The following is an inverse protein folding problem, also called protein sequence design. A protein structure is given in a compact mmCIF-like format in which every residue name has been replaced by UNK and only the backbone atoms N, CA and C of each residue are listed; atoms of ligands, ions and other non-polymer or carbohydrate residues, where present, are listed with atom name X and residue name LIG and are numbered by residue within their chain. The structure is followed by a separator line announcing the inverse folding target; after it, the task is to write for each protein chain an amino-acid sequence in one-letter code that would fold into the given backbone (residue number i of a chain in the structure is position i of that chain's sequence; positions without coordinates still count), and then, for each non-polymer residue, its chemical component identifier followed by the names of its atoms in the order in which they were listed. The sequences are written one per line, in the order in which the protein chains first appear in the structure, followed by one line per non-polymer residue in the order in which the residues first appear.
data_IF_480250385293
#
_entry.id   IF_480250385293
#
_cell.length_a   1.000
_cell.length_b   1.000
_cell.length_c   1.000
_cell.angle_alpha   90.00
_cell.angle_beta   90.00
_cell.angle_gamma   90.00
#
_symmetry.space_group_name_H-M   'P 1'
#
loop_
_entity.id
_entity.type
_entity.pdbx_description
1 polymer ?
#
# COMPACT_ATOMS: atom_id res chain seq x y z
N UNK A 1 5.81 4.01 3.94
CA UNK A 1 4.85 5.01 3.45
C UNK A 1 3.81 5.18 4.79
N UNK A 2 3.09 6.40 4.23
CA UNK A 2 1.99 6.85 4.76
C UNK A 2 0.68 6.50 4.43
N UNK A 3 0.11 5.93 5.04
CA UNK A 3 -1.00 4.92 4.31
C UNK A 3 -2.28 5.66 4.38
N UNK A 4 -3.00 5.40 3.47
CA UNK A 4 -4.44 6.69 3.69
C UNK A 4 -5.18 5.18 4.74
N UNK A 5 -6.34 5.78 5.47
CA UNK A 5 -7.22 5.02 6.18
C UNK A 5 -7.88 4.15 5.03
N UNK A 6 -7.41 2.56 5.96
CA UNK A 6 -7.99 1.60 5.23
C UNK A 6 -7.01 1.40 4.20
N UNK A 7 -6.30 1.44 3.87
CA UNK A 7 -4.99 0.70 2.66
C UNK A 7 -4.22 -0.38 3.91
N UNK A 8 -4.29 -1.56 3.16
CA UNK A 8 -3.46 -2.29 3.76
C UNK A 8 -2.07 -2.98 2.13
N UNK A 9 -1.32 -3.00 2.72
CA UNK A 9 0.13 -3.85 1.84
C UNK A 9 0.50 -4.85 3.04
N UNK A 10 0.03 -6.37 2.44
CA UNK A 10 0.95 -7.13 3.33
C UNK A 10 1.83 -8.21 2.48
N UNK A 11 2.56 -8.87 3.17
CA UNK A 11 3.56 -9.89 2.47
C UNK A 11 3.25 -11.09 3.09
N UNK A 12 2.64 -12.06 1.53
CA UNK A 12 2.40 -13.55 2.47
C UNK A 12 4.15 -14.45 2.55
N UNK A 13 4.54 -15.01 3.82
CA UNK A 13 5.72 -15.66 3.22
C UNK A 13 5.61 -16.92 3.03
N UNK A 14 4.71 -17.33 2.68
CA UNK A 14 4.68 -18.98 2.13
C UNK A 14 4.44 -19.06 0.59
N UNK A 15 3.63 -18.03 -0.28
CA UNK A 15 3.18 -17.77 -1.54
C UNK A 15 4.69 -16.90 -1.69
N UNK A 16 5.32 -16.30 -1.12
CA UNK A 16 6.06 -14.92 -1.07
C UNK A 16 5.16 -13.90 -2.32
N UNK A 17 4.04 -13.90 -2.24
CA UNK A 17 3.36 -12.59 -3.24
C UNK A 17 2.97 -11.15 -1.74
N UNK A 18 2.34 -10.18 -2.86
CA UNK A 18 2.26 -9.26 -1.62
C UNK A 18 0.61 -9.06 -1.98
N UNK A 19 -0.07 -8.84 -1.27
CA UNK A 19 -1.65 -8.49 -0.93
C UNK A 19 -1.89 -6.86 -1.08
N UNK A 20 -2.08 -5.80 -2.13
CA UNK A 20 -2.60 -4.53 -1.69
C UNK A 20 -4.44 -4.52 -1.67
N UNK A 21 -4.85 -4.03 -0.40
CA UNK A 21 -6.39 -4.28 -0.74
C UNK A 21 -6.52 -2.24 -0.12
N UNK A 22 -7.12 -1.78 -0.82
CA UNK A 22 -7.37 -0.16 -0.85
C UNK A 22 -8.78 -0.19 -1.57
N UNK A 23 -9.72 1.18 -0.72
CA UNK A 23 -11.17 1.44 -1.10
C UNK A 23 -11.84 0.34 -2.35
N UNK A 24 -12.17 -1.02 -1.71
CA UNK A 24 -12.85 -1.98 -2.34
C UNK A 24 -11.72 -2.87 -3.42
N UNK A 25 -10.74 -2.22 -3.33
CA UNK A 25 -10.19 -3.19 -4.79
C UNK A 25 -9.08 -4.08 -3.98
N UNK A 26 -8.66 -5.25 -4.44
CA UNK A 26 -7.65 -6.06 -3.87
C UNK A 26 -6.50 -6.50 -5.34
N UNK A 27 -5.70 -5.93 -5.05
CA UNK A 27 -4.78 -6.14 -6.04
C UNK A 27 -3.32 -7.30 -5.61
N UNK A 28 -3.23 -8.56 -6.56
CA UNK A 28 -2.12 -9.42 -5.84
C UNK A 28 -0.66 -8.77 -6.72
N UNK A 29 0.47 -8.43 -5.76
CA UNK A 29 1.48 -8.90 -7.08
C UNK A 29 1.98 -10.20 -6.67
N UNK A 30 2.02 -11.00 -8.17
CA UNK A 30 2.92 -12.16 -7.91
C UNK A 30 3.82 -11.93 -7.85
N UNK A 31 4.86 -12.77 -6.74
CA UNK A 31 6.27 -12.69 -6.91
C UNK A 31 7.01 -14.15 -7.49
N UNK A 32 8.02 -14.49 -6.88
CA UNK A 32 8.74 -14.57 -5.48
C UNK A 32 9.17 -13.29 -5.02
N UNK A 33 8.92 -12.80 -4.05
CA UNK A 33 9.75 -11.70 -3.23
C UNK A 33 10.72 -12.70 -2.09
N UNK A 34 11.55 -11.66 -2.75
CA UNK A 34 12.90 -12.70 -1.58
C UNK A 34 12.78 -12.55 -0.06
N UNK A 35 11.68 -11.15 0.14
CA UNK A 35 11.69 -11.03 1.95
C UNK A 35 10.40 -10.38 1.80
N UNK A 36 9.95 -10.21 3.06
CA UNK A 36 8.70 -9.21 3.77
C UNK A 36 9.09 -7.36 3.22
N UNK A 37 10.22 -7.09 3.37
CA UNK A 37 10.89 -5.58 2.99
C UNK A 37 10.74 -5.66 1.87
N UNK A 38 11.13 -6.65 0.73
CA UNK A 38 11.40 -5.99 -0.90
C UNK A 38 10.13 -6.49 -1.51
N UNK A 39 8.90 -7.33 -0.88
CA UNK A 39 7.32 -7.41 -0.95
C UNK A 39 7.13 -6.12 -0.99
N UNK A 40 7.00 -5.61 1.05
CA UNK A 40 6.31 -4.43 0.68
C UNK A 40 6.54 -2.91 0.11
N UNK A 41 7.85 -3.11 -0.45
CA UNK A 41 8.35 -2.60 -1.16
C UNK A 41 7.70 -1.76 -2.46
N UNK A 42 7.23 -3.18 -3.20
CA UNK A 42 6.86 -2.98 -4.15
C UNK A 42 5.72 -2.73 -4.15
N UNK A 43 4.58 -3.30 -3.14
CA UNK A 43 3.41 -2.91 -2.67
C UNK A 43 3.36 -1.05 -2.70
N UNK A 44 4.39 -0.28 -1.80
CA UNK A 44 4.22 1.00 -1.44
C UNK A 44 4.26 1.64 -2.73
N UNK A 45 5.25 0.66 -3.79
CA UNK A 45 5.26 1.22 -5.41
C UNK A 45 4.37 1.00 -5.72
N UNK A 46 3.50 0.17 -6.13
CA UNK A 46 2.32 0.40 -6.92
C UNK A 46 1.04 1.30 -6.09
N UNK A 47 1.20 1.09 -4.96
CA UNK A 47 0.57 2.29 -4.13
C UNK A 47 0.73 3.78 -4.94
N UNK A 48 2.23 3.98 -4.48
CA UNK A 48 2.39 5.95 -5.22
C UNK A 48 1.90 5.70 -6.87
N UNK A 49 2.42 4.45 -7.78
CA UNK A 49 1.81 4.86 -9.12
C UNK A 49 0.41 4.79 -9.14
N UNK A 50 -0.61 4.16 -8.30
CA UNK A 50 -2.04 4.48 -8.73
C UNK A 50 -2.49 6.34 -7.96
N UNK A 51 -1.56 6.72 -7.26
CA UNK A 51 -1.80 8.17 -6.60
C UNK A 51 -2.38 7.44 -5.28
N UNK A 52 -2.39 6.85 -4.85
CA UNK A 52 -2.83 6.62 -2.97
C UNK A 52 -1.79 6.89 -2.20
N UNK A 53 -1.86 8.12 -1.62
CA UNK A 53 -1.15 8.35 -0.35
C UNK A 53 -2.04 9.26 0.20
N UNK A 54 -1.36 8.89 1.61
CA UNK A 54 -2.00 9.94 3.13
C UNK A 54 -2.13 11.28 2.98
N UNK A 55 -3.34 11.27 2.52
CA UNK A 55 -3.77 12.74 2.64
C UNK A 55 -3.84 13.62 3.88
N UNK A 56 -3.36 13.84 4.47
CA UNK A 56 -2.74 14.32 5.57
C UNK A 56 -2.44 15.63 6.03
N UNK A 57 -2.51 16.57 4.49
CA UNK A 57 -2.44 18.20 4.11
C UNK A 57 -4.21 18.69 4.19
N UNK A 58 -5.14 18.25 4.33
CA UNK A 58 -6.22 18.45 4.53
C UNK A 58 -6.80 18.90 6.04
N UNK A 59 -6.33 18.64 6.75
CA UNK A 59 -6.73 18.96 8.17
C UNK A 59 -6.52 20.58 8.34
N UNK A 60 -5.85 21.58 7.88
CA UNK A 60 -5.55 22.46 8.45
C UNK A 60 -5.86 23.78 7.42
N UNK A 61 -7.60 23.58 6.78
CA UNK A 61 -8.40 24.37 5.89
C UNK A 61 -9.64 24.30 6.53
N UNK A 62 -10.04 24.13 7.47
CA UNK A 62 -11.38 24.30 7.82
C UNK A 62 -11.78 24.52 8.94
N UNK A 63 -10.31 25.62 9.52
CA UNK A 63 -10.71 26.78 10.60
C UNK A 63 -9.82 28.21 10.57
N UNK A 64 -9.87 28.40 9.41
CA UNK A 64 -9.50 29.67 8.94
C UNK A 64 -10.14 30.45 7.89
#
# INVERSE_FOLDING_TARGET
MDYEDGMTVFYDPVSKTVIVVFRGKTTILKGPYESARSGVAAGEDLCVKLGWRSNDRDTTKQLM
#
